data_IF_054923762856
#
_entry.id   IF_054923762856
#
_cell.length_a   1.000
_cell.length_b   1.000
_cell.length_c   1.000
_cell.angle_alpha   90.00
_cell.angle_beta   90.00
_cell.angle_gamma   90.00
#
_symmetry.space_group_name_H-M   'P 1'
#
loop_
_entity.id
_entity.type
_entity.pdbx_description
1 polymer ?
#
# COMPACT_ATOMS: atom_id res chain seq x y z
N UNK A 1 -74.92 -45.73 -31.99
CA UNK A 1 -74.27 -45.41 -30.57
C UNK A 1 -72.92 -45.13 -30.63
N UNK A 2 -72.51 -43.98 -30.87
CA UNK A 2 -71.24 -43.63 -30.56
C UNK A 2 -70.72 -42.68 -29.92
N UNK A 3 -70.06 -43.49 -28.58
CA UNK A 3 -69.17 -43.22 -27.57
C UNK A 3 -68.24 -41.97 -27.74
N UNK A 4 -68.60 -40.88 -27.62
CA UNK A 4 -67.08 -39.26 -27.62
C UNK A 4 -66.19 -39.39 -26.25
N UNK A 5 -65.18 -39.97 -26.52
CA UNK A 5 -63.54 -39.88 -25.28
C UNK A 5 -63.78 -38.45 -25.60
N UNK A 6 -63.78 -37.86 -24.25
CA UNK A 6 -63.11 -36.13 -23.63
C UNK A 6 -61.71 -36.61 -23.39
N UNK A 7 -60.88 -36.53 -23.96
CA UNK A 7 -60.02 -36.26 -23.85
C UNK A 7 -59.16 -34.65 -22.72
N UNK A 8 -59.44 -34.46 -21.35
CA UNK A 8 -58.59 -33.65 -20.59
C UNK A 8 -56.98 -33.30 -20.32
N UNK A 9 -56.66 -32.36 -20.58
CA UNK A 9 -55.56 -32.16 -21.14
C UNK A 9 -54.97 -31.22 -19.17
N UNK A 10 -53.91 -32.35 -19.03
CA UNK A 10 -53.44 -31.83 -18.06
C UNK A 10 -52.56 -30.39 -18.29
N UNK A 11 -52.73 -29.44 -18.14
CA UNK A 11 -51.82 -28.49 -17.86
C UNK A 11 -51.05 -28.02 -16.53
N UNK A 12 -49.67 -28.44 -16.87
CA UNK A 12 -49.03 -28.33 -15.78
C UNK A 12 -48.18 -27.29 -15.44
N UNK A 13 -48.39 -25.91 -14.55
CA UNK A 13 -47.65 -25.00 -14.46
C UNK A 13 -46.69 -25.22 -14.19
N UNK A 14 -45.33 -24.45 -14.95
CA UNK A 14 -43.99 -24.09 -15.29
C UNK A 14 -43.62 -23.26 -14.12
N UNK A 15 -42.85 -23.67 -12.91
CA UNK A 15 -42.47 -22.89 -11.89
C UNK A 15 -40.99 -22.86 -12.62
N UNK A 16 -41.30 -21.23 -12.85
CA UNK A 16 -39.65 -20.65 -12.74
C UNK A 16 -39.07 -20.46 -11.48
N UNK A 17 -38.03 -21.16 -11.17
CA UNK A 17 -37.15 -21.11 -10.45
C UNK A 17 -36.27 -19.94 -10.91
N UNK A 18 -35.60 -18.82 -9.98
CA UNK A 18 -34.90 -17.53 -10.00
C UNK A 18 -33.15 -18.21 -9.93
N UNK A 19 -32.58 -18.44 -11.14
CA UNK A 19 -31.63 -18.22 -11.23
C UNK A 19 -30.51 -17.19 -9.96
N UNK A 20 -30.86 -17.34 -8.90
CA UNK A 20 -29.73 -16.77 -8.13
C UNK A 20 -28.29 -16.90 -8.90
N UNK A 21 -27.98 -15.74 -10.06
CA UNK A 21 -26.56 -15.49 -10.55
C UNK A 21 -25.82 -14.87 -9.23
N UNK A 22 -25.04 -15.93 -8.78
CA UNK A 22 -23.81 -15.80 -7.37
C UNK A 22 -22.92 -14.75 -7.80
N UNK A 23 -22.60 -13.27 -7.93
CA UNK A 23 -21.82 -12.44 -8.58
C UNK A 23 -20.64 -13.16 -7.76
N UNK A 24 -20.02 -13.34 -8.32
CA UNK A 24 -18.37 -13.76 -8.79
C UNK A 24 -17.29 -12.97 -8.07
N UNK A 25 -17.92 -12.34 -6.22
CA UNK A 25 -17.01 -11.13 -6.39
C UNK A 25 -15.39 -11.54 -7.00
N UNK A 26 -14.91 -10.64 -7.88
CA UNK A 26 -14.06 -10.55 -8.60
C UNK A 26 -12.77 -10.21 -7.96
N UNK A 27 -11.46 -11.55 -7.83
CA UNK A 27 -10.68 -11.79 -7.54
C UNK A 27 -9.76 -10.36 -7.70
N UNK A 28 -9.30 -10.20 -6.81
CA UNK A 28 -8.93 -8.65 -6.09
C UNK A 28 -7.56 -8.46 -7.37
N UNK A 29 -7.35 -7.64 -8.25
CA UNK A 29 -6.53 -7.49 -9.19
C UNK A 29 -4.88 -7.34 -8.10
N UNK A 30 -3.86 -8.36 -9.25
CA UNK A 30 -2.52 -8.34 -9.05
C UNK A 30 -2.21 -7.45 -9.42
N UNK A 31 -1.24 -6.49 -8.41
CA UNK A 31 -0.25 -5.47 -8.96
C UNK A 31 0.49 -6.28 -9.68
N UNK A 32 1.57 -4.75 -10.24
CA UNK A 32 2.98 -5.38 -11.37
C UNK A 32 3.90 -4.52 -11.04
N UNK A 33 5.01 -5.24 -10.69
CA UNK A 33 6.26 -4.57 -10.59
C UNK A 33 6.56 -3.36 -12.45
N UNK A 34 6.05 -2.40 -11.96
CA UNK A 34 6.33 -1.38 -13.30
C UNK A 34 7.97 -1.16 -13.49
N UNK A 35 8.87 -1.02 -12.53
CA UNK A 35 10.26 -0.36 -12.72
C UNK A 35 10.87 -1.58 -11.50
N UNK A 36 12.10 -2.02 -11.56
CA UNK A 36 13.59 -2.51 -10.62
C UNK A 36 14.51 -2.11 -11.11
N UNK A 37 15.14 -1.39 -10.06
CA UNK A 37 16.88 -0.60 -10.25
C UNK A 37 17.69 -1.29 -9.21
N UNK A 38 18.67 -1.13 -9.37
CA UNK A 38 19.96 -1.13 -8.30
C UNK A 38 20.32 -2.41 -7.77
N UNK A 39 19.50 -3.39 -8.09
CA UNK A 39 19.57 -4.83 -7.17
C UNK A 39 18.42 -5.70 -7.53
N UNK A 40 17.95 -6.57 -6.22
CA UNK A 40 17.00 -7.36 -6.95
C UNK A 40 15.53 -7.04 -5.80
N UNK A 41 14.59 -7.67 -6.78
CA UNK A 41 13.01 -7.67 -6.03
C UNK A 41 13.06 -9.16 -5.66
N UNK A 42 12.54 -9.61 -4.11
CA UNK A 42 12.61 -11.05 -4.31
C UNK A 42 10.88 -11.04 -3.33
N UNK A 43 10.00 -11.99 -3.26
CA UNK A 43 9.01 -12.34 -3.13
C UNK A 43 9.10 -13.76 -2.36
N UNK A 44 8.20 -13.78 -0.87
CA UNK A 44 8.44 -15.11 -0.34
C UNK A 44 6.93 -15.79 -0.52
N UNK A 45 7.87 -16.80 -1.38
CA UNK A 45 6.87 -18.18 -1.86
C UNK A 45 7.13 -19.35 -1.00
N UNK A 46 6.09 -19.93 -0.57
CA UNK A 46 6.27 -20.57 1.02
C UNK A 46 6.81 -19.91 1.60
N UNK A 47 8.30 -20.92 1.80
CA UNK A 47 9.35 -20.61 3.23
C UNK A 47 11.01 -19.77 2.27
N UNK A 48 11.02 -19.62 0.99
CA UNK A 48 12.06 -19.58 0.14
C UNK A 48 11.36 -18.10 -0.37
N UNK A 49 12.20 -17.54 -0.44
CA UNK A 49 12.55 -16.08 -1.22
C UNK A 49 13.42 -16.40 -2.50
N UNK A 50 12.78 -15.91 -3.56
CA UNK A 50 12.14 -15.97 -4.81
C UNK A 50 12.29 -14.76 -5.45
N UNK A 51 13.65 -14.39 -6.26
CA UNK A 51 13.53 -13.09 -7.44
C UNK A 51 12.43 -12.98 -8.03
N UNK A 52 12.03 -11.56 -8.29
CA UNK A 52 10.74 -11.40 -9.32
C UNK A 52 11.28 -9.88 -9.87
N UNK A 53 10.98 -10.33 -11.71
CA UNK A 53 11.40 -9.37 -12.10
C UNK A 53 10.31 -7.94 -13.11
N UNK A 54 10.80 -6.93 -13.00
CA UNK A 54 10.14 -6.12 -13.81
C UNK A 54 9.22 -6.78 -14.71
N UNK A 55 8.29 -6.17 -14.69
CA UNK A 55 6.45 -6.59 -15.52
C UNK A 55 5.83 -7.95 -14.69
N UNK A 56 6.53 -8.09 -13.74
CA UNK A 56 6.08 -9.82 -12.93
C UNK A 56 4.76 -9.04 -12.12
N UNK A 57 3.78 -9.82 -11.87
CA UNK A 57 2.44 -9.64 -11.20
C UNK A 57 2.81 -10.10 -9.38
N UNK A 58 2.00 -9.08 -8.46
CA UNK A 58 2.11 -9.37 -7.25
C UNK A 58 1.03 -9.29 -7.10
N UNK A 59 0.41 -9.96 -5.67
CA UNK A 59 -0.90 -10.17 -5.23
C UNK A 59 -0.82 -9.21 -3.59
N UNK A 60 -1.88 -9.68 -3.17
CA UNK A 60 -2.17 -8.68 -2.31
C UNK A 60 -1.98 -9.86 -0.85
N UNK A 61 -1.47 -9.65 -0.19
CA UNK A 61 -0.65 -9.93 1.19
C UNK A 61 0.46 -10.69 1.08
N UNK A 62 1.12 -10.68 -0.20
CA UNK A 62 2.80 -10.95 -0.78
C UNK A 62 3.38 -10.37 0.58
N UNK A 63 4.13 -11.29 0.27
CA UNK A 63 5.96 -10.48 1.01
C UNK A 63 6.75 -10.14 -0.02
N UNK A 64 7.31 -9.14 0.10
CA UNK A 64 8.72 -8.37 -0.62
C UNK A 64 9.75 -8.19 0.00
N UNK A 65 10.38 -8.00 -0.82
CA UNK A 65 11.92 -7.39 -0.15
C UNK A 65 12.77 -6.68 -1.17
N UNK A 66 13.16 -5.58 -0.98
CA UNK A 66 14.05 -5.62 -1.74
C UNK A 66 16.00 -5.45 -1.42
N UNK A 67 17.01 -5.86 -2.35
CA UNK A 67 18.06 -5.74 -2.16
C UNK A 67 18.71 -4.53 -1.77
N UNK A 68 19.77 -4.46 -1.18
CA UNK A 68 20.72 -3.21 -0.22
C UNK A 68 20.51 -1.90 -0.87
N UNK A 69 20.96 -2.17 -2.61
CA UNK A 69 20.55 -0.87 -3.31
C UNK A 69 19.23 -0.87 -4.05
N UNK A 70 18.53 -1.57 -4.22
CA UNK A 70 17.53 -2.06 -4.95
C UNK A 70 16.46 -1.20 -4.74
N UNK A 71 15.87 -0.19 -5.29
CA UNK A 71 14.20 0.21 -5.71
C UNK A 71 13.41 -0.37 -6.78
N UNK A 72 12.40 -0.26 -6.20
CA UNK A 72 11.10 -1.25 -6.54
C UNK A 72 9.89 -0.13 -6.96
N UNK A 73 9.78 -0.05 -8.16
CA UNK A 73 8.18 0.52 -8.48
C UNK A 73 6.92 -0.66 -8.54
N UNK A 74 5.75 -0.44 -7.69
CA UNK A 74 5.03 -1.39 -7.69
C UNK A 74 3.39 -0.77 -8.18
N UNK A 75 2.65 -0.63 -9.15
CA UNK A 75 1.24 -0.49 -9.03
C UNK A 75 0.13 -1.54 -8.67
N UNK A 76 -0.66 -1.17 -7.91
CA UNK A 76 -1.60 -1.86 -7.67
C UNK A 76 -3.26 -1.20 -8.33
N UNK A 77 -3.78 -1.76 -8.87
CA UNK A 77 -5.13 -1.42 -9.15
C UNK A 77 -6.40 -1.35 -7.89
N UNK A 78 -6.83 -0.01 -7.93
CA UNK A 78 -7.64 0.24 -6.75
C UNK A 78 -6.96 0.77 -5.92
N UNK A 79 -6.24 0.65 -5.56
CA UNK A 79 -4.88 1.11 -3.98
C UNK A 79 -3.73 1.94 -4.84
N UNK A 80 -2.95 2.14 -5.62
CA UNK A 80 -2.03 3.23 -6.08
C UNK A 80 -0.70 2.80 -6.12
N UNK A 81 0.32 3.40 -5.87
CA UNK A 81 1.59 2.98 -6.74
C UNK A 81 2.44 3.12 -5.42
N UNK A 82 3.70 2.46 -5.30
CA UNK A 82 4.15 1.99 -4.31
C UNK A 82 5.68 2.28 -4.62
N UNK A 83 6.48 2.44 -3.85
CA UNK A 83 7.80 2.37 -3.75
C UNK A 83 8.90 1.76 -2.87
N UNK A 84 9.21 0.86 -3.22
CA UNK A 84 10.05 0.09 -2.02
C UNK A 84 11.48 0.86 -2.11
N UNK A 85 12.24 1.16 -1.23
CA UNK A 85 13.44 1.79 -1.00
C UNK A 85 14.74 0.28 -0.47
N UNK A 86 15.50 0.54 -0.78
CA UNK A 86 16.87 -0.48 -0.54
C UNK A 86 16.86 -0.94 0.84
N UNK A 87 16.85 -2.47 1.27
CA UNK A 87 16.89 -2.84 1.86
C UNK A 87 15.49 -3.23 2.37
N UNK A 88 14.22 -2.83 1.66
CA UNK A 88 12.79 -3.00 2.57
C UNK A 88 12.57 -4.47 2.76
N UNK A 89 11.77 -4.62 3.62
CA UNK A 89 10.63 -5.76 4.01
C UNK A 89 9.69 -5.00 3.89
N UNK A 90 8.24 -5.53 3.44
CA UNK A 90 7.31 -5.32 3.09
C UNK A 90 5.94 -6.71 3.10
N UNK A 91 4.79 -6.74 3.78
CA UNK A 91 3.72 -7.43 3.56
C UNK A 91 3.00 -6.85 3.31
N UNK A 92 2.60 -6.63 1.35
CA UNK A 92 1.16 -6.30 1.26
C UNK A 92 0.00 -6.06 1.95
N UNK A 93 -0.91 -5.26 1.59
CA UNK A 93 -2.23 -5.12 2.78
C UNK A 93 -3.15 -6.40 2.03
N UNK A 94 -4.00 -6.97 2.53
CA UNK A 94 -4.86 -8.28 2.39
C UNK A 94 -6.59 -7.55 1.40
N UNK A 95 -6.71 -6.53 2.42
CA UNK A 95 -7.96 -6.20 2.05
C UNK A 95 -7.92 -4.72 0.87
N UNK A 96 -8.70 -4.88 -0.12
CA UNK A 96 -8.91 -4.10 -0.59
C UNK A 96 -9.30 -2.68 -0.44
N UNK A 97 -10.31 -2.48 0.44
CA UNK A 97 -10.65 -1.35 1.47
C UNK A 97 -10.18 -0.25 2.49
N UNK A 98 -9.09 -1.85 2.83
CA UNK A 98 -8.72 -1.63 4.26
C UNK A 98 -7.29 -2.04 3.59
N UNK A 99 -6.27 -1.37 3.08
CA UNK A 99 -5.04 -1.79 2.91
C UNK A 99 -4.02 -1.24 3.42
N UNK A 100 -4.27 -2.16 4.48
CA UNK A 100 -2.85 -1.83 5.58
C UNK A 100 -1.44 -3.06 5.29
N UNK A 101 -0.36 -2.68 4.66
CA UNK A 101 1.02 -2.65 4.16
C UNK A 101 1.83 -3.01 5.74
N UNK A 102 2.59 -3.76 5.68
CA UNK A 102 3.11 -3.87 7.43
C UNK A 102 4.71 -3.79 6.36
N UNK A 103 5.24 -3.13 7.04
CA UNK A 103 6.91 -2.87 7.28
C UNK A 103 7.33 -3.44 8.17
N UNK A 104 7.97 -4.10 7.66
CA UNK A 104 9.12 -4.66 8.16
C UNK A 104 10.43 -4.12 9.02
N UNK A 105 11.04 -3.21 7.96
CA UNK A 105 11.83 -2.51 8.11
C UNK A 105 12.43 -1.72 6.32
N UNK A 106 12.97 -0.62 6.36
CA UNK A 106 13.33 0.00 5.05
C UNK A 106 12.11 1.47 5.18
N UNK A 107 12.31 2.03 3.74
CA UNK A 107 11.55 2.36 3.38
C UNK A 107 10.52 1.82 2.23
N UNK A 108 9.26 2.87 2.44
CA UNK A 108 7.96 2.67 1.75
C UNK A 108 8.30 4.26 0.93
N UNK A 109 7.50 3.96 -0.08
CA UNK A 109 6.85 5.83 -0.28
C UNK A 109 5.58 5.29 -0.92
N UNK A 110 4.58 5.85 -0.33
CA UNK A 110 2.50 5.40 -1.38
C UNK A 110 2.41 6.72 -1.79
N UNK A 111 1.71 6.52 -2.86
CA UNK A 111 1.02 7.02 -3.40
C UNK A 111 -0.75 5.96 -3.37
N UNK A 112 -1.89 7.09 -2.72
CA UNK A 112 -2.63 5.95 -2.95
C UNK A 112 -3.92 6.48 -3.87
N UNK A 113 -4.59 5.64 -4.26
CA UNK A 113 -6.00 6.27 -5.57
C UNK A 113 -6.85 5.14 -5.12
N UNK A 114 -7.29 5.07 -3.77
CA UNK A 114 -8.37 4.37 -2.91
C UNK A 114 -9.76 4.95 -3.61
N UNK A 115 -10.55 4.07 -3.91
CA UNK A 115 -12.30 4.05 -3.84
C UNK A 115 -12.62 4.82 -3.07
N UNK A 116 -13.83 5.61 -3.09
CA UNK A 116 -14.47 6.26 -2.11
C UNK A 116 -14.98 5.47 -0.77
N UNK A 117 -14.75 5.18 0.31
CA UNK A 117 -14.61 5.00 1.63
C UNK A 117 -13.86 4.03 1.62
N UNK A 118 -12.53 4.04 1.21
CA UNK A 118 -11.64 3.07 1.25
C UNK A 118 -10.38 3.63 2.12
N UNK A 119 -9.46 3.16 3.02
CA UNK A 119 -8.42 3.56 3.27
C UNK A 119 -7.38 3.19 3.31
N UNK A 120 -6.50 3.35 3.04
CA UNK A 120 -4.36 2.70 3.34
C UNK A 120 -4.09 2.92 4.22
N UNK A 121 -2.95 2.26 5.00
CA UNK A 121 -1.81 2.39 5.76
C UNK A 121 -0.37 1.54 6.04
N UNK A 122 0.95 2.30 6.64
CA UNK A 122 1.64 1.45 6.53
C UNK A 122 1.39 1.74 8.08
N UNK A 123 2.04 0.37 8.38
CA UNK A 123 2.17 -0.07 9.94
C UNK A 123 3.75 -0.94 10.19
N UNK A 124 4.40 -0.52 11.06
CA UNK A 124 5.47 -0.87 11.44
C UNK A 124 5.23 -1.55 12.90
N UNK A 125 5.96 -2.31 13.69
CA UNK A 125 5.99 -1.92 14.79
C UNK A 125 5.56 -1.00 15.95
N UNK A 126 5.93 0.34 15.62
CA UNK A 126 6.17 1.47 16.46
C UNK A 126 5.46 2.42 16.27
N UNK A 127 4.59 2.58 15.23
CA UNK A 127 4.01 2.99 14.72
C UNK A 127 3.06 3.23 13.12
N UNK A 128 2.07 3.34 13.44
CA UNK A 128 0.70 3.31 11.86
C UNK A 128 0.62 4.43 11.29
N UNK A 129 1.06 4.53 9.94
CA UNK A 129 0.58 5.66 9.38
C UNK A 129 -0.41 5.63 8.54
N UNK A 130 -1.34 6.32 8.39
CA UNK A 130 -3.16 6.29 7.84
C UNK A 130 -3.16 7.21 6.97
N UNK A 131 -3.93 6.49 5.68
CA UNK A 131 -3.92 7.89 5.10
C UNK A 131 -5.57 7.53 4.37
N UNK A 132 -5.86 9.08 3.47
CA UNK A 132 -7.18 9.13 2.94
C UNK A 132 -6.56 9.88 1.25
N UNK A 133 -6.03 9.62 0.37
CA UNK A 133 -6.14 9.58 -0.89
C UNK A 133 -4.69 11.07 -0.84
N UNK A 134 -3.58 10.43 -0.41
CA UNK A 134 -2.56 10.86 0.17
C UNK A 134 -1.21 10.31 -0.87
N UNK A 135 -0.15 11.33 -1.12
CA UNK A 135 1.52 10.62 -0.97
C UNK A 135 2.22 10.67 -0.16
N UNK A 136 2.64 9.89 0.36
CA UNK A 136 4.08 10.18 1.66
C UNK A 136 5.21 8.67 1.94
N UNK A 137 5.60 9.11 2.34
CA UNK A 137 6.88 7.98 2.61
C UNK A 137 6.97 7.75 4.15
N UNK A 138 7.25 6.48 4.65
CA UNK A 138 7.49 5.81 5.60
C UNK A 138 8.54 5.55 5.67
N UNK A 139 9.36 5.63 6.54
CA UNK A 139 11.11 4.66 6.79
C UNK A 139 11.23 4.12 8.15
N UNK A 140 11.55 3.14 8.20
CA UNK A 140 11.43 2.10 9.44
C UNK A 140 13.01 1.98 9.74
N UNK A 141 14.07 3.03 10.04
CA UNK A 141 15.54 3.08 10.55
C UNK A 141 16.00 1.80 10.93
N UNK A 142 17.37 2.23 11.18
CA UNK A 142 18.76 1.31 11.57
C UNK A 142 18.12 0.68 12.94
N UNK A 143 18.20 -0.92 12.73
CA UNK A 143 18.28 -1.51 13.59
C UNK A 143 16.29 -1.59 14.24
N UNK A 144 15.37 -1.15 13.21
CA UNK A 144 14.30 -0.98 13.70
C UNK A 144 13.70 -0.60 15.19
N UNK A 145 14.60 1.15 15.39
CA UNK A 145 14.29 1.54 16.54
C UNK A 145 13.46 3.00 15.98
N UNK A 146 13.60 3.44 14.94
CA UNK A 146 13.01 4.36 14.64
C UNK A 146 12.34 4.42 13.83
N UNK A 147 10.88 4.85 13.28
CA UNK A 147 9.90 5.93 12.66
C UNK A 147 10.19 6.81 11.97
N UNK A 148 10.26 7.30 10.72
CA UNK A 148 10.28 8.69 10.25
C UNK A 148 9.08 8.73 9.06
N UNK A 149 7.50 9.29 9.23
CA UNK A 149 7.03 9.42 8.07
C UNK A 149 6.27 10.69 7.96
N UNK A 150 6.41 11.17 6.19
CA UNK A 150 6.74 12.82 5.94
C UNK A 150 5.71 12.60 4.99
N UNK A 151 5.15 13.40 4.92
CA UNK A 151 3.59 13.62 4.03
C UNK A 151 4.03 14.90 2.77
N UNK A 152 4.02 14.11 1.38
CA UNK A 152 4.48 14.67 0.05
C UNK A 152 2.96 15.02 -0.56
N UNK A 153 1.80 14.91 -0.43
CA UNK A 153 0.64 15.36 -0.66
C UNK A 153 -0.61 15.26 0.52
N UNK A 154 -1.48 15.94 1.09
CA UNK A 154 -2.78 16.24 1.49
C UNK A 154 -2.39 15.83 2.73
N UNK A 155 -2.57 15.25 3.64
CA UNK A 155 -2.35 14.80 5.35
C UNK A 155 -2.35 13.71 5.66
N UNK A 156 -1.40 13.03 6.37
CA UNK A 156 -1.42 11.54 6.93
C UNK A 156 -1.66 11.72 8.86
N UNK A 157 -2.24 10.54 9.33
CA UNK A 157 -2.53 10.77 10.31
C UNK A 157 -1.36 9.68 10.79
N UNK A 158 -0.63 9.82 12.11
CA UNK A 158 0.18 9.13 12.16
C UNK A 158 -0.42 8.33 13.99
N UNK A 159 -0.29 7.30 14.13
CA UNK A 159 -0.74 6.83 15.26
C UNK A 159 0.47 5.91 16.57
N UNK A 160 1.25 6.14 17.64
CA UNK A 160 1.82 4.81 18.31
C UNK A 160 0.72 4.65 18.44
N UNK A 161 1.94 3.45 19.57
CA UNK A 161 1.40 2.21 19.96
C UNK A 161 0.34 2.68 21.15
N UNK A 162 0.64 3.52 22.07
CA UNK A 162 -0.08 3.56 23.26
C UNK A 162 -1.25 4.88 22.50
N UNK A 163 -1.63 4.68 21.62
CA UNK A 163 -3.23 4.70 20.91
C UNK A 163 -3.16 6.52 20.70
N UNK A 164 -1.88 7.30 20.78
CA UNK A 164 -1.66 8.98 20.67
C UNK A 164 -1.28 9.12 19.48
N UNK A 165 -2.03 10.28 18.55
CA UNK A 165 -2.23 10.36 17.63
C UNK A 165 -1.68 12.18 17.00
N UNK A 166 -1.15 12.25 15.69
CA UNK A 166 -0.60 13.18 15.26
C UNK A 166 -0.93 13.33 13.73
N UNK A 167 -1.84 14.58 13.29
CA UNK A 167 -1.59 15.04 11.74
C UNK A 167 -0.51 15.15 11.12
N UNK A 168 0.27 14.83 10.18
CA UNK A 168 0.97 15.43 9.70
C UNK A 168 0.79 15.71 8.21
N UNK A 169 0.61 17.10 7.81
CA UNK A 169 0.17 17.80 6.76
C UNK A 169 1.49 17.65 5.67
N UNK A 170 1.05 18.43 4.29
CA UNK A 170 2.30 18.04 3.02
C UNK A 170 3.41 19.28 3.97
N UNK A 171 4.53 18.54 3.53
CA UNK A 171 5.57 19.45 3.46
C UNK A 171 6.11 18.74 5.11
N UNK A 172 5.40 18.47 5.92
CA UNK A 172 5.85 18.03 7.59
C UNK A 172 6.14 16.55 7.55
N UNK A 173 6.58 16.04 8.13
CA UNK A 173 7.37 14.95 8.99
C UNK A 173 7.23 14.85 10.54
N UNK A 174 7.07 13.50 10.62
CA UNK A 174 7.69 13.00 12.06
C UNK A 174 8.52 11.97 12.32
N UNK A 175 9.24 12.32 13.88
CA UNK A 175 9.82 11.15 14.03
C UNK A 175 9.71 10.33 15.11
N UNK A 176 9.61 9.01 15.60
CA UNK A 176 9.90 8.19 16.83
C UNK A 176 10.19 7.43 16.96
N UNK A 177 11.34 7.08 17.81
CA UNK A 177 11.73 6.04 18.30
C UNK A 177 11.06 5.25 18.78
N UNK A 178 11.32 4.27 19.13
CA UNK A 178 11.07 2.87 19.59
C UNK A 178 10.77 3.03 21.36
N UNK A 179 9.41 2.87 22.15
CA UNK A 179 8.82 3.10 22.90
C UNK A 179 8.97 4.54 23.28
N UNK A 180 8.86 5.54 22.20
CA UNK A 180 8.10 6.84 22.07
C UNK A 180 6.63 7.07 21.64
N UNK A 181 6.29 8.00 22.01
CA UNK A 181 5.02 8.13 21.35
C UNK A 181 5.09 9.16 19.98
N UNK A 182 4.37 9.56 19.66
CA UNK A 182 3.85 10.89 18.93
C UNK A 182 4.32 12.04 19.43
N UNK A 183 5.29 12.92 18.53
CA UNK A 183 5.14 14.32 19.30
C UNK A 183 3.83 15.17 19.13
N UNK A 184 3.54 16.40 20.22
CA UNK A 184 2.31 17.06 20.02
C UNK A 184 2.30 18.06 18.58
N UNK A 185 3.17 17.54 17.94
CA UNK A 185 3.08 18.59 16.23
C UNK A 185 3.76 18.06 15.71
N UNK A 186 3.78 18.00 14.38
CA UNK A 186 4.81 17.73 13.38
C UNK A 186 5.94 18.57 12.56
N UNK A 187 6.84 18.71 12.21
CA UNK A 187 7.42 19.26 12.05
C UNK A 187 8.29 19.80 10.48
N UNK A 188 8.28 20.84 9.71
CA UNK A 188 8.94 20.98 8.90
C UNK A 188 9.63 20.10 7.74
N UNK A 189 9.40 19.73 6.97
CA UNK A 189 10.76 18.61 6.32
C UNK A 189 11.56 18.77 5.82
N UNK A 190 11.40 20.50 4.88
CA UNK A 190 12.26 21.09 4.21
C UNK A 190 13.78 21.08 4.82
N UNK A 191 13.90 21.67 5.75
CA UNK A 191 15.33 21.68 6.46
C UNK A 191 16.03 20.11 6.62
N UNK A 192 15.38 18.85 6.48
CA UNK A 192 15.76 17.59 7.06
C UNK A 192 15.99 17.24 5.02
N UNK A 193 15.24 17.71 4.48
CA UNK A 193 15.00 16.73 2.81
C UNK A 193 16.38 17.69 2.15
N UNK A 194 17.20 18.86 2.94
CA UNK A 194 17.89 19.54 1.83
C UNK A 194 19.51 18.57 2.62
N UNK A 195 19.32 17.88 3.70
CA UNK A 195 20.59 17.16 4.25
C UNK A 195 20.99 15.89 3.73
N UNK A 196 21.95 14.97 3.43
CA UNK A 196 22.52 14.14 2.77
C UNK A 196 22.53 13.34 4.47
N UNK A 197 22.77 12.07 4.27
CA UNK A 197 22.95 11.33 5.29
C UNK A 197 22.20 11.10 6.43
N UNK A 198 20.55 11.39 6.02
CA UNK A 198 19.55 11.28 6.95
C UNK A 198 18.61 10.13 6.54
N UNK A 199 17.75 9.85 7.64
CA UNK A 199 16.49 9.08 7.01
C UNK A 199 16.19 9.40 6.14
N UNK A 200 16.24 10.78 5.54
CA UNK A 200 15.28 10.78 4.30
C UNK A 200 16.12 11.10 3.24
N UNK A 201 17.23 10.34 3.29
CA UNK A 201 18.08 10.56 1.94
C UNK A 201 16.84 9.30 0.81
N UNK A 202 16.27 8.55 1.63
CA UNK A 202 15.18 7.94 0.51
C UNK A 202 13.96 8.95 0.00
N UNK A 203 13.77 9.99 0.67
CA UNK A 203 12.83 11.00 0.49
C UNK A 203 13.23 11.72 -0.61
N UNK A 204 14.71 11.89 -0.76
CA UNK A 204 15.52 12.64 -1.59
C UNK A 204 15.46 11.68 -2.69
N UNK A 205 15.94 10.90 -2.87
CA UNK A 205 15.17 10.01 -3.96
C UNK A 205 14.20 10.00 -4.67
N UNK A 206 13.47 10.17 -4.13
CA UNK A 206 12.10 10.73 -5.05
C UNK A 206 11.67 11.61 -4.87
N UNK A 207 12.01 13.08 -4.52
CA UNK A 207 11.92 14.42 -4.97
C UNK A 207 13.42 14.97 -5.17
N UNK A 208 12.74 16.17 -6.30
CA UNK A 208 13.63 17.15 -6.80
C UNK A 208 14.11 17.70 -5.72
N UNK A 209 15.35 17.87 -5.53
CA UNK A 209 15.80 18.66 -4.88
C UNK A 209 16.12 19.77 -4.46
N UNK A 210 15.25 20.90 -3.61
CA UNK A 210 14.87 22.03 -3.28
C UNK A 210 13.72 22.27 -4.02
N UNK A 211 13.25 21.14 -4.66
CA UNK A 211 11.39 21.29 -5.28
C UNK A 211 10.31 21.54 -4.50
N UNK A 212 10.90 21.68 -3.38
CA UNK A 212 9.37 21.74 -2.52
C UNK A 212 8.34 21.07 -2.44
N UNK A 213 8.67 19.62 -2.41
CA UNK A 213 8.28 18.22 -2.42
C UNK A 213 8.19 18.09 -3.96
N UNK A 214 8.53 18.48 -5.08
CA UNK A 214 7.65 18.11 -6.26
C UNK A 214 8.70 16.59 -6.07
N UNK A 215 7.76 15.53 -7.08
CA UNK A 215 8.36 14.39 -7.69
C UNK A 215 9.00 14.74 -8.33
N UNK A 216 10.31 13.70 -8.59
CA UNK A 216 10.88 13.55 -10.18
C UNK A 216 9.98 12.84 -11.07
N UNK A 217 10.22 12.91 -12.22
CA UNK A 217 9.46 13.03 -13.58
C UNK A 217 9.14 10.88 -13.52
N UNK A 218 9.87 10.17 -12.97
CA UNK A 218 10.25 9.12 -13.51
C UNK A 218 9.97 8.43 -12.12
N UNK A 219 8.81 9.07 -11.42
CA UNK A 219 8.00 8.73 -10.24
C UNK A 219 7.08 8.90 -10.19
N UNK A 220 6.63 9.37 -11.41
CA UNK A 220 5.29 9.70 -11.92
C UNK A 220 4.59 8.93 -12.18
#
# INVERSE_FOLDING_TARGET
>A
MNAKSALAGILLPAVLLPVCASALAAKPENGTVVSLRGGTLERLDKNAWREIAQGQKVGIGERLRTGKAAVAVIEMPDVGRFVLGPGSEIELGREPKDFTTKMNRGALWMQTALPAGSRAAISTPIAIAGVRGTAFSMVFGEGEKAVCACTCSGNIEVTSPDGRKVGVPKGEYVAIDAGQSVPAKAQASAPVLEKSGTVFDFCQACHVVGGKGKLKSDWK
#
